data_IF_033257769691
#
_entry.id   IF_033257769691
#
_cell.length_a   1.000
_cell.length_b   1.000
_cell.length_c   1.000
_cell.angle_alpha   90.00
_cell.angle_beta   90.00
_cell.angle_gamma   90.00
#
_symmetry.space_group_name_H-M   'P 1'
#
loop_
_entity.id
_entity.type
_entity.pdbx_description
1 polymer ?
#
# COMPACT_ATOMS: atom_id res chain seq x y z
N UNK A 1 6.26 -22.28 -11.35
CA UNK A 1 5.41 -21.73 -12.20
C UNK A 1 4.31 -20.61 -10.84
N UNK A 2 3.38 -20.89 -10.58
CA UNK A 2 2.77 -19.97 -9.72
C UNK A 2 4.05 -19.13 -8.42
N UNK A 3 5.05 -20.17 -8.30
CA UNK A 3 6.22 -19.18 -7.11
C UNK A 3 6.66 -17.91 -7.92
N UNK A 4 7.05 -17.85 -8.87
CA UNK A 4 7.54 -16.92 -9.91
C UNK A 4 6.71 -16.20 -10.05
N UNK A 5 5.73 -15.70 -9.74
CA UNK A 5 4.64 -14.46 -9.03
C UNK A 5 4.83 -13.53 -7.68
N UNK A 6 5.25 -14.89 -7.01
CA UNK A 6 5.32 -14.14 -5.62
C UNK A 6 5.92 -12.64 -5.14
N UNK A 7 7.19 -12.61 -5.85
CA UNK A 7 7.97 -11.04 -5.74
C UNK A 7 7.30 -10.55 -6.44
N UNK A 8 6.63 -10.66 -7.51
CA UNK A 8 5.90 -9.54 -8.13
C UNK A 8 4.59 -9.07 -7.58
N UNK A 9 3.94 -9.65 -6.89
CA UNK A 9 2.53 -10.16 -5.81
C UNK A 9 3.28 -9.18 -5.05
N UNK A 10 4.28 -8.87 -4.56
CA UNK A 10 4.73 -8.66 -2.99
C UNK A 10 5.20 -7.28 -3.16
N UNK A 11 5.57 -7.22 -4.39
CA UNK A 11 6.08 -5.81 -4.95
C UNK A 11 5.14 -4.67 -5.08
N UNK A 12 3.83 -5.14 -5.68
CA UNK A 12 3.00 -4.59 -6.17
C UNK A 12 2.14 -4.08 -5.31
N UNK A 13 1.93 -5.16 -4.20
CA UNK A 13 1.24 -4.76 -2.95
C UNK A 13 1.29 -3.45 -2.24
N UNK A 14 2.44 -2.86 -1.98
CA UNK A 14 2.47 -2.00 -1.19
C UNK A 14 2.41 -0.29 -1.26
N UNK A 15 2.16 0.35 -0.63
CA UNK A 15 1.90 2.03 -0.74
C UNK A 15 2.83 2.82 -1.06
N UNK A 16 3.97 2.57 -0.93
CA UNK A 16 5.12 2.64 -1.10
C UNK A 16 5.48 1.83 -1.55
N UNK A 17 6.28 1.67 -3.11
CA UNK A 17 7.23 1.05 -3.62
C UNK A 17 7.99 1.78 -4.83
N UNK A 18 9.28 0.72 -4.40
CA UNK A 18 10.48 1.25 -5.28
C UNK A 18 9.83 1.45 -6.78
N UNK A 19 8.84 0.83 -7.26
CA UNK A 19 8.35 0.82 -8.62
C UNK A 19 7.30 1.94 -8.81
N UNK A 20 6.85 2.72 -7.86
CA UNK A 20 6.44 4.24 -7.45
C UNK A 20 7.18 4.99 -8.30
N UNK A 21 8.31 5.02 -7.57
CA UNK A 21 9.80 5.77 -7.61
C UNK A 21 10.36 5.94 -8.99
N UNK A 22 10.42 4.53 -9.80
CA UNK A 22 11.18 4.22 -10.98
C UNK A 22 9.78 4.72 -12.05
N UNK A 23 8.21 4.52 -11.64
CA UNK A 23 8.15 4.61 -13.16
C UNK A 23 6.67 5.56 -12.88
N UNK A 24 6.73 6.53 -11.65
CA UNK A 24 5.70 7.16 -11.90
C UNK A 24 4.31 6.63 -11.14
N UNK A 25 3.73 5.38 -11.21
CA UNK A 25 2.50 4.95 -11.34
C UNK A 25 1.98 5.16 -9.98
N UNK A 26 0.60 5.95 -9.85
CA UNK A 26 0.27 5.92 -8.88
C UNK A 26 -0.26 4.27 -7.91
N UNK A 27 -0.16 4.36 -6.68
CA UNK A 27 -0.25 3.24 -6.10
C UNK A 27 -1.59 2.44 -6.36
N UNK A 28 -2.73 2.91 -6.63
CA UNK A 28 -3.89 2.60 -7.00
C UNK A 28 -4.22 1.71 -7.85
N UNK A 29 -2.89 2.02 -9.43
CA UNK A 29 -3.31 1.48 -10.43
C UNK A 29 -2.28 -0.14 -9.95
N UNK A 30 -1.05 0.00 -9.18
CA UNK A 30 -0.08 -1.22 -8.98
C UNK A 30 -1.32 -2.09 -8.22
N UNK A 31 -1.99 -1.61 -7.05
CA UNK A 31 -2.76 -2.52 -6.63
C UNK A 31 -3.87 -3.17 -6.92
N UNK A 32 -4.72 -2.62 -8.11
CA UNK A 32 -5.11 -3.67 -9.37
C UNK A 32 -4.12 -4.93 -10.16
N UNK A 33 -2.78 -4.44 -10.42
CA UNK A 33 -2.36 -5.43 -10.57
C UNK A 33 -1.89 -6.61 -9.73
N UNK A 34 -2.12 -6.39 -8.74
CA UNK A 34 -1.53 -6.78 -7.39
C UNK A 34 -2.77 -7.95 -7.39
N UNK A 35 -3.66 -7.27 -7.19
CA UNK A 35 -5.02 -8.41 -7.25
C UNK A 35 -4.75 -9.28 -8.31
N UNK A 36 -5.10 -8.82 -9.80
CA UNK A 36 -4.83 -9.29 -10.37
C UNK A 36 -3.82 -10.61 -10.52
N UNK A 37 -2.53 -10.56 -10.36
CA UNK A 37 -1.89 -11.49 -10.21
C UNK A 37 -1.88 -12.29 -8.89
N UNK A 38 -2.61 -11.71 -8.03
CA UNK A 38 -3.00 -13.01 -6.86
C UNK A 38 -4.08 -13.53 -7.27
N UNK A 39 -4.93 -13.42 -8.01
CA UNK A 39 -5.64 -14.45 -8.91
C UNK A 39 -5.54 -15.65 -9.68
N UNK A 40 -4.23 -14.97 -10.79
CA UNK A 40 -3.24 -15.67 -11.71
C UNK A 40 -2.70 -16.29 -10.66
N UNK A 41 -1.75 -16.20 -9.93
CA UNK A 41 -1.20 -17.11 -8.84
C UNK A 41 -1.94 -18.64 -7.91
N UNK A 42 -3.18 -17.86 -8.10
CA UNK A 42 -4.02 -18.88 -7.36
C UNK A 42 -4.56 -19.65 -8.53
N UNK A 43 -4.87 -19.30 -9.56
CA UNK A 43 -5.23 -20.53 -10.86
C UNK A 43 -3.83 -21.18 -11.25
N UNK A 44 -2.58 -20.83 -11.18
CA UNK A 44 -2.11 -21.65 -11.43
C UNK A 44 -1.41 -22.73 -10.41
N UNK A 45 -1.70 -22.26 -8.86
CA UNK A 45 -1.43 -23.06 -7.80
C UNK A 45 -2.62 -24.29 -8.41
N UNK A 46 -3.90 -23.99 -8.71
CA UNK A 46 -4.99 -25.02 -8.52
C UNK A 46 -4.38 -25.99 -9.85
N UNK A 47 -4.29 -25.01 -11.23
CA UNK A 47 -3.39 -26.01 -12.09
C UNK A 47 -2.38 -27.23 -11.62
N UNK A 48 -1.18 -26.43 -10.90
CA UNK A 48 -0.96 -27.12 -10.29
C UNK A 48 -0.85 -28.61 -9.55
N UNK A 49 -1.98 -28.35 -8.66
CA UNK A 49 -2.27 -29.36 -8.08
C UNK A 49 -2.86 -30.21 -8.92
N UNK A 50 -3.80 -29.77 -9.80
CA UNK A 50 -4.45 -31.36 -10.84
C UNK A 50 -3.89 -31.29 -11.70
N UNK A 51 -2.66 -30.96 -12.35
CA UNK A 51 -1.88 -31.95 -13.20
C UNK A 51 -0.61 -33.03 -12.10
N UNK A 52 -0.37 -32.79 -10.72
CA UNK A 52 -0.48 -33.65 -10.03
C UNK A 52 -0.88 -34.84 -9.56
N UNK A 53 -2.19 -34.23 -9.58
CA UNK A 53 -3.50 -35.32 -9.08
C UNK A 53 -3.56 -35.87 -10.53
N UNK A 54 -3.68 -35.67 -12.03
CA UNK A 54 -3.54 -36.44 -12.93
C UNK A 54 -2.42 -36.92 -13.09
N UNK A 55 -0.99 -37.07 -13.07
CA UNK A 55 0.30 -38.01 -13.19
C UNK A 55 -0.15 -39.18 -12.18
N UNK A 56 -0.33 -39.03 -10.87
CA UNK A 56 -0.49 -39.71 -9.64
C UNK A 56 -1.95 -40.71 -10.44
N UNK A 57 -2.74 -40.17 -10.86
CA UNK A 57 -3.60 -41.05 -11.70
C UNK A 57 -3.58 -41.98 -12.70
N UNK A 58 -2.95 -41.71 -13.44
CA UNK A 58 -2.35 -42.20 -14.65
C UNK A 58 -1.30 -42.95 -14.70
N UNK A 59 -0.34 -42.87 -13.76
CA UNK A 59 0.78 -44.15 -13.60
C UNK A 59 0.70 -44.54 -11.82
N UNK A 60 0.32 -46.23 -11.39
CA UNK A 60 0.36 -46.67 -10.04
C UNK A 60 1.73 -46.65 -9.53
N UNK A 61 2.79 -46.52 -10.08
CA UNK A 61 4.10 -46.38 -9.56
C UNK A 61 4.23 -45.54 -8.35
N UNK A 62 3.44 -43.94 -8.85
CA UNK A 62 2.91 -42.91 -7.69
C UNK A 62 1.75 -43.54 -6.76
N UNK A 63 1.19 -44.79 -7.14
CA UNK A 63 0.11 -44.62 -5.83
C UNK A 63 0.91 -44.84 -4.22
N UNK A 64 1.96 -45.17 -3.73
CA UNK A 64 3.00 -45.14 -2.55
C UNK A 64 2.68 -44.01 -2.26
N UNK A 65 2.74 -43.21 -2.89
CA UNK A 65 2.31 -41.66 -2.86
C UNK A 65 1.26 -40.93 -1.49
N UNK A 66 0.11 -42.41 -1.62
CA UNK A 66 -1.07 -41.67 -0.69
C UNK A 66 -0.55 -42.91 0.33
N UNK A 67 0.30 -43.73 0.65
CA UNK A 67 0.26 -44.33 1.53
C UNK A 67 1.80 -43.78 2.97
N UNK A 68 2.14 -43.05 2.18
CA UNK A 68 3.59 -42.12 2.84
C UNK A 68 3.47 -40.57 2.17
N UNK A 69 2.29 -40.08 2.52
CA UNK A 69 2.47 -38.79 2.33
C UNK A 69 3.57 -38.04 2.48
N UNK A 70 4.59 -37.73 1.83
CA UNK A 70 5.66 -37.07 2.43
C UNK A 70 5.61 -35.55 2.87
N UNK A 71 6.56 -34.96 3.72
CA UNK A 71 6.04 -33.50 4.22
C UNK A 71 5.88 -32.92 2.99
N UNK A 72 6.42 -32.77 1.87
CA UNK A 72 6.57 -31.87 1.16
C UNK A 72 5.11 -31.59 0.13
N UNK A 73 4.46 -33.25 0.04
CA UNK A 73 3.07 -32.86 -0.59
C UNK A 73 1.76 -32.30 0.43
N UNK A 74 2.29 -32.71 1.62
CA UNK A 74 1.40 -32.02 2.61
C UNK A 74 1.42 -30.41 3.05
N UNK A 75 2.60 -30.12 2.49
CA UNK A 75 2.57 -28.80 2.73
C UNK A 75 2.37 -27.71 1.58
N UNK A 76 2.24 -29.01 0.71
CA UNK A 76 1.68 -28.10 -0.65
C UNK A 76 0.28 -27.95 -0.46
N UNK A 77 -0.20 -28.85 -0.26
CA UNK A 77 -1.76 -28.82 -0.06
C UNK A 77 -1.94 -27.68 1.13
N UNK A 78 -1.29 -27.47 2.07
CA UNK A 78 -1.18 -26.56 3.35
C UNK A 78 -0.99 -24.97 2.34
N UNK A 79 0.17 -24.52 1.82
CA UNK A 79 0.26 -23.64 0.63
C UNK A 79 -1.20 -23.05 -0.10
N UNK A 80 -1.58 -24.03 -0.82
CA UNK A 80 -2.72 -23.76 -1.61
C UNK A 80 -3.92 -23.20 -0.78
N UNK A 81 -4.38 -24.00 0.15
CA UNK A 81 -5.28 -23.56 1.16
C UNK A 81 -5.21 -22.64 1.95
N UNK A 82 -3.86 -22.04 2.44
CA UNK A 82 -3.61 -21.11 2.89
C UNK A 82 -3.70 -19.51 1.83
N UNK A 83 -3.39 -19.75 0.25
CA UNK A 83 -3.30 -18.81 -1.00
C UNK A 83 -4.99 -18.63 -1.07
N UNK A 84 -5.74 -19.54 -1.07
CA UNK A 84 -7.06 -19.37 -1.66
C UNK A 84 -7.65 -18.64 0.23
N UNK A 85 -7.50 -18.94 1.71
CA UNK A 85 -8.07 -18.11 2.43
C UNK A 85 -7.57 -16.93 2.17
N UNK A 86 -5.85 -16.18 1.60
CA UNK A 86 -5.92 -15.01 1.51
C UNK A 86 -6.38 -14.67 0.52
N UNK A 87 -6.96 -14.93 -0.51
CA UNK A 87 -7.53 -14.55 -2.24
C UNK A 87 -9.29 -14.15 -1.60
N UNK A 88 -9.71 -15.16 -1.04
CA UNK A 88 -11.16 -15.35 -0.28
C UNK A 88 -11.44 -14.24 0.33
N UNK A 89 -10.97 -14.09 1.63
CA UNK A 89 -11.18 -12.92 2.50
C UNK A 89 -10.55 -11.49 1.89
N UNK A 90 -9.78 -11.76 0.64
CA UNK A 90 -9.24 -10.42 0.02
C UNK A 90 -10.49 -9.87 -0.87
N UNK A 91 -11.88 -10.32 -1.27
CA UNK A 91 -12.90 -9.61 -1.94
C UNK A 91 -13.57 -9.13 -1.11
N UNK A 92 -13.92 -8.21 -1.96
CA UNK A 92 -14.65 -6.79 -1.78
C UNK A 92 -15.83 -6.81 -0.41
N UNK A 93 -16.39 -8.16 -0.71
CA UNK A 93 -17.50 -8.31 0.63
C UNK A 93 -16.44 -8.38 2.05
N UNK A 94 -15.83 -9.13 2.20
CA UNK A 94 -15.23 -9.07 3.66
C UNK A 94 -14.30 -7.51 3.91
N UNK A 95 -13.76 -6.96 3.02
CA UNK A 95 -12.91 -6.11 2.75
C UNK A 95 -14.07 -4.60 3.33
N UNK A 96 -14.68 -4.60 2.32
CA UNK A 96 -15.43 -3.41 3.00
C UNK A 96 -16.20 -3.14 4.33
N UNK A 97 -16.48 -4.96 4.86
CA UNK A 97 -17.51 -4.87 5.88
C UNK A 97 -16.49 -4.75 7.02
N UNK A 98 -15.47 -5.65 6.98
CA UNK A 98 -14.31 -6.09 8.24
C UNK A 98 -12.92 -5.56 8.22
N UNK A 99 -12.81 -4.36 7.79
CA UNK A 99 -11.53 -3.98 7.19
C UNK A 99 -10.63 -4.15 7.80
N UNK A 100 -10.17 -3.97 9.32
CA UNK A 100 -9.64 -4.52 10.07
C UNK A 100 -9.11 -5.81 10.30
N UNK A 101 -10.04 -6.74 10.47
CA UNK A 101 -9.89 -7.90 10.53
C UNK A 101 -9.26 -8.63 8.98
N UNK A 102 -9.69 -8.04 8.05
CA UNK A 102 -9.29 -8.12 6.88
C UNK A 102 -7.52 -8.12 6.71
N UNK A 103 -7.52 -6.96 7.10
CA UNK A 103 -5.64 -6.28 7.21
C UNK A 103 -4.49 -7.29 8.15
N UNK A 104 -5.22 -7.32 8.92
CA UNK A 104 -4.94 -8.09 10.61
C UNK A 104 -5.07 -9.79 9.88
N UNK A 105 -5.28 -10.58 9.18
CA UNK A 105 -5.73 -11.65 8.67
C UNK A 105 -5.25 -12.16 7.09
N UNK A 106 -4.92 -11.21 6.64
CA UNK A 106 -4.27 -11.44 5.50
C UNK A 106 -2.48 -10.94 5.70
N UNK A 107 -2.25 -10.45 6.34
CA UNK A 107 -0.88 -10.37 7.07
C UNK A 107 -0.36 -11.41 7.19
N UNK A 108 -1.09 -12.35 8.68
CA UNK A 108 -1.20 -13.39 9.62
C UNK A 108 -0.70 -14.33 8.04
N UNK A 109 -1.82 -14.46 7.46
CA UNK A 109 -1.88 -15.82 6.21
C UNK A 109 -0.89 -15.51 5.42
N UNK A 110 -0.16 -14.07 4.80
CA UNK A 110 0.92 -14.55 4.16
C UNK A 110 2.22 -14.42 4.46
N UNK A 111 2.24 -14.43 6.03
CA UNK A 111 3.74 -14.64 6.27
C UNK A 111 3.70 -15.97 6.82
N UNK A 112 2.35 -16.85 7.30
CA UNK A 112 2.40 -17.93 7.29
C UNK A 112 2.63 -18.89 5.63
N UNK A 113 2.18 -18.46 5.51
CA UNK A 113 1.71 -18.69 3.75
C UNK A 113 3.61 -18.94 3.28
N UNK A 114 4.36 -18.09 3.45
CA UNK A 114 5.87 -17.86 3.13
C UNK A 114 6.68 -19.00 3.43
N UNK A 115 5.99 -19.13 4.90
CA UNK A 115 7.07 -19.92 5.83
C UNK A 115 6.64 -21.87 5.10
N UNK A 116 5.20 -21.79 5.00
CA UNK A 116 5.10 -22.95 4.14
C UNK A 116 5.48 -22.90 2.90
N UNK A 117 5.97 -21.99 2.18
CA UNK A 117 6.46 -22.21 1.05
C UNK A 117 7.36 -22.31 0.39
N UNK A 118 8.19 -21.80 1.66
CA UNK A 118 9.73 -22.82 2.09
C UNK A 118 9.86 -23.87 1.95
N UNK A 119 9.08 -24.33 2.96
CA UNK A 119 9.05 -25.70 3.54
C UNK A 119 8.77 -26.52 2.29
N UNK A 120 7.68 -25.95 1.33
CA UNK A 120 7.34 -27.07 -0.04
C UNK A 120 8.14 -27.21 -0.70
N UNK A 121 8.90 -26.01 -0.92
CA UNK A 121 10.05 -25.86 -2.48
C UNK A 121 11.19 -26.71 -2.21
N UNK A 122 11.50 -26.48 -0.73
CA UNK A 122 12.86 -27.46 0.10
C UNK A 122 14.30 -27.08 -0.46
N UNK A 123 14.43 -25.76 -1.69
CA UNK A 123 15.41 -25.62 -2.13
C UNK A 123 15.46 -26.17 -4.02
N UNK A 124 14.18 -27.06 -4.23
CA UNK A 124 14.51 -27.19 -5.49
C UNK A 124 13.96 -26.73 -6.56
N UNK A 125 14.97 -26.93 -7.85
CA UNK A 125 15.43 -25.69 -9.18
C UNK A 125 15.50 -24.32 -8.61
N UNK A 126 16.31 -23.91 -7.60
CA UNK A 126 16.78 -22.82 -7.98
C UNK A 126 15.48 -21.62 -6.93
N UNK A 127 13.99 -22.45 -6.59
CA UNK A 127 13.10 -21.87 -5.77
C UNK A 127 13.29 -20.64 -4.89
N UNK A 128 14.16 -21.43 -4.11
CA UNK A 128 14.67 -20.14 -2.72
C UNK A 128 15.06 -18.43 -4.03
N UNK A 129 15.71 -18.57 -4.91
CA UNK A 129 15.80 -16.98 -4.97
C UNK A 129 14.72 -16.41 -5.32
N UNK A 130 13.77 -17.14 -5.82
CA UNK A 130 12.12 -16.16 -6.12
C UNK A 130 11.61 -15.76 -4.78
N UNK A 131 12.25 -16.44 -3.38
CA UNK A 131 11.71 -16.53 -2.17
C UNK A 131 12.26 -15.57 -1.50
N UNK A 132 13.88 -15.34 -1.51
CA UNK A 132 14.61 -14.22 -0.79
C UNK A 132 14.20 -13.13 -2.15
N UNK A 133 14.24 -12.79 -3.35
CA UNK A 133 13.75 -11.52 -3.40
C UNK A 133 12.27 -10.79 -2.96
N UNK A 134 11.53 -11.94 -2.36
CA UNK A 134 10.18 -11.29 -1.95
C UNK A 134 10.55 -10.67 -0.64
N UNK A 135 11.50 -11.59 0.46
CA UNK A 135 11.50 -10.66 1.59
C UNK A 135 12.79 -9.75 1.46
N UNK A 136 13.42 -9.63 0.12
CA UNK A 136 14.07 -8.36 0.12
C UNK A 136 13.72 -7.23 -0.24
N UNK A 137 12.79 -7.57 -1.48
CA UNK A 137 11.50 -6.77 -1.84
C UNK A 137 10.66 -6.48 -0.34
N UNK A 138 10.34 -7.27 0.79
CA UNK A 138 9.53 -6.89 1.83
C UNK A 138 10.19 -5.90 2.57
N UNK A 139 11.75 -6.28 2.74
CA UNK A 139 12.52 -5.34 3.52
C UNK A 139 12.73 -4.00 3.19
N UNK A 140 13.33 -3.89 1.93
CA UNK A 140 13.66 -2.68 1.16
C UNK A 140 12.68 -1.89 1.50
N UNK A 141 11.22 -2.80 0.97
CA UNK A 141 10.31 -1.42 1.14
C UNK A 141 9.73 -0.91 2.82
N UNK A 142 10.44 -1.80 3.52
CA UNK A 142 9.55 -1.14 5.02
C UNK A 142 10.69 -0.48 5.49
N UNK A 143 11.99 -1.03 5.33
CA UNK A 143 13.57 0.02 5.91
C UNK A 143 12.95 1.86 4.95
N UNK A 144 12.52 1.69 3.82
CA UNK A 144 12.65 3.42 3.09
C UNK A 144 11.15 3.56 3.71
N UNK A 145 10.60 2.89 4.57
CA UNK A 145 9.13 3.76 5.04
C UNK A 145 9.56 4.01 6.22
N UNK A 146 10.10 3.14 6.71
CA UNK A 146 10.96 3.71 7.96
C UNK A 146 11.43 5.51 8.26
N UNK A 147 12.54 5.21 7.09
CA UNK A 147 13.40 6.52 6.60
C UNK A 147 12.37 7.28 6.42
N UNK A 148 11.45 7.23 5.72
CA UNK A 148 10.36 8.40 5.31
C UNK A 148 9.82 8.92 6.30
N UNK A 149 9.45 8.15 7.52
CA UNK A 149 8.46 8.57 8.34
C UNK A 149 8.97 8.71 9.45
N UNK A 150 10.65 9.49 9.41
CA UNK A 150 11.57 9.69 10.28
C UNK A 150 11.73 11.14 9.67
N UNK A 151 11.13 11.61 9.02
CA UNK A 151 10.98 13.26 8.53
C UNK A 151 10.64 14.10 9.85
N UNK A 152 10.83 15.10 10.30
CA UNK A 152 10.74 16.02 10.87
C UNK A 152 9.08 16.28 10.78
N UNK A 153 8.49 16.43 11.40
CA UNK A 153 6.97 17.30 11.77
C UNK A 153 7.12 18.81 11.41
N UNK A 154 6.47 19.10 10.41
CA UNK A 154 5.85 20.37 9.88
C UNK A 154 4.56 21.33 10.58
N UNK A 155 5.23 22.20 11.07
CA UNK A 155 3.81 23.09 11.71
C UNK A 155 2.58 23.42 10.58
N UNK A 156 1.43 22.91 11.27
CA UNK A 156 0.00 23.08 10.16
C UNK A 156 -1.08 24.41 11.12
N UNK A 157 -1.33 25.28 10.24
CA UNK A 157 -2.03 26.24 11.06
C UNK A 157 -3.97 25.84 10.31
N UNK A 158 -4.15 25.37 11.51
CA UNK A 158 -5.93 25.01 11.58
C UNK A 158 -7.04 25.59 12.05
N UNK A 159 -7.94 26.61 10.87
CA UNK A 159 -8.50 27.38 11.31
C UNK A 159 -10.10 27.04 11.00
N UNK A 160 -11.46 27.16 11.55
CA UNK A 160 -12.62 26.92 11.59
C UNK A 160 -13.47 27.93 10.90
N UNK A 161 -13.71 27.50 9.70
CA UNK A 161 -14.85 28.44 8.73
C UNK A 161 -16.34 27.75 9.08
N UNK A 162 -16.82 28.93 9.73
CA UNK A 162 -18.08 28.80 10.37
C UNK A 162 -18.77 27.41 10.83
N UNK A 163 -17.95 26.63 11.47
CA UNK A 163 -18.32 25.25 12.00
C UNK A 163 -19.01 24.43 11.41
N UNK A 164 -18.28 24.19 9.88
CA UNK A 164 -18.92 23.58 8.84
C UNK A 164 -18.04 22.97 8.11
N UNK A 165 -16.51 23.88 8.14
CA UNK A 165 -15.65 23.27 6.99
C UNK A 165 -14.13 23.94 7.74
N UNK A 166 -12.85 22.98 7.61
CA UNK A 166 -11.51 23.20 8.53
C UNK A 166 -10.70 23.75 7.34
N UNK A 167 -10.07 24.30 7.10
CA UNK A 167 -9.18 25.36 6.21
C UNK A 167 -7.71 24.57 6.91
N UNK A 168 -6.74 23.80 6.49
CA UNK A 168 -5.88 23.75 6.84
C UNK A 168 -4.64 24.12 6.38
N UNK A 169 -3.98 24.36 6.45
CA UNK A 169 -2.41 25.78 5.71
C UNK A 169 -1.49 25.09 6.38
N UNK A 170 -0.83 24.39 5.85
CA UNK A 170 0.75 24.12 5.90
C UNK A 170 1.85 24.98 5.33
N UNK A 171 2.57 25.56 6.11
CA UNK A 171 3.33 26.84 4.89
C UNK A 171 4.39 26.00 4.05
N UNK A 172 4.86 26.08 2.89
CA UNK A 172 5.51 26.01 1.94
C UNK A 172 6.53 25.50 2.73
N UNK A 173 7.76 24.36 2.41
CA UNK A 173 8.92 24.00 2.66
C UNK A 173 9.56 23.26 1.41
N UNK A 174 10.77 23.38 1.51
CA UNK A 174 11.55 23.38 0.27
C UNK A 174 11.63 21.34 0.21
N UNK A 175 11.07 21.04 -1.33
CA UNK A 175 11.58 19.43 -1.36
C UNK A 175 10.14 19.04 -1.59
N UNK A 176 8.89 19.52 -1.65
CA UNK A 176 7.62 19.03 -2.11
C UNK A 176 6.82 19.85 -3.63
N UNK A 177 6.76 19.20 -4.69
CA UNK A 177 6.35 19.86 -5.89
C UNK A 177 4.83 18.68 -6.08
N UNK A 178 3.85 19.50 -6.43
CA UNK A 178 2.78 18.69 -6.54
C UNK A 178 1.85 19.10 -8.06
N UNK A 179 1.31 18.65 -8.57
CA UNK A 179 0.12 18.42 -9.60
C UNK A 179 -1.31 18.92 -9.00
N UNK A 180 -2.02 19.93 -9.64
CA UNK A 180 -3.26 19.67 -9.70
C UNK A 180 -3.99 18.39 -9.62
N UNK A 181 -5.20 18.50 -8.40
CA UNK A 181 -5.58 17.09 -8.47
C UNK A 181 -5.18 16.58 -7.29
N UNK A 182 -3.56 16.25 -7.17
CA UNK A 182 -2.76 15.51 -6.16
C UNK A 182 -3.69 15.44 -4.95
N UNK A 183 -3.20 14.21 -4.31
CA UNK A 183 -3.45 13.90 -2.65
C UNK A 183 -2.25 13.43 -1.81
N UNK A 184 -2.22 14.60 -0.44
CA UNK A 184 -1.02 13.68 0.18
C UNK A 184 -1.97 13.48 1.64
N UNK A 185 -1.31 12.08 1.70
CA UNK A 185 -1.85 11.29 3.13
C UNK A 185 -0.96 12.08 4.39
N UNK A 186 -1.90 13.11 5.27
CA UNK A 186 -1.56 13.49 6.70
C UNK A 186 -1.32 12.91 7.68
N UNK A 187 -0.55 12.46 8.50
CA UNK A 187 -0.76 12.44 9.81
C UNK A 187 -0.47 13.04 11.18
N UNK A 188 -1.05 13.61 11.87
CA UNK A 188 -1.55 14.31 13.15
C UNK A 188 -0.82 14.01 13.92
N UNK A 189 0.35 14.71 14.81
CA UNK A 189 0.69 14.50 16.05
C UNK A 189 0.28 14.66 17.06
N UNK A 190 0.38 13.92 18.08
CA UNK A 190 -0.70 14.38 19.02
C UNK A 190 -1.89 14.06 19.49
N UNK A 191 -2.54 13.36 18.05
CA UNK A 191 -3.99 12.51 17.99
C UNK A 191 -3.90 10.79 17.87
N UNK A 192 -3.72 10.80 16.65
CA UNK A 192 -3.47 9.33 16.40
C UNK A 192 -2.32 9.36 15.02
N UNK A 193 -1.13 9.24 16.31
CA UNK A 193 -0.02 9.60 15.35
C UNK A 193 -0.17 8.63 13.94
N UNK A 194 -0.69 7.01 14.35
CA UNK A 194 -0.13 6.00 14.00
C UNK A 194 -0.71 5.61 12.25
N UNK A 195 -1.93 6.99 12.33
CA UNK A 195 -3.60 6.83 11.45
C UNK A 195 -3.07 7.88 10.55
N UNK A 196 -3.14 7.27 9.14
CA UNK A 196 -2.65 8.60 8.17
C UNK A 196 -3.70 9.00 7.13
N UNK A 197 -4.67 9.66 7.06
CA UNK A 197 -5.59 10.34 5.90
C UNK A 197 -5.12 10.68 4.83
N UNK A 198 -6.13 10.34 3.36
CA UNK A 198 -5.91 10.87 2.28
C UNK A 198 -6.69 12.22 2.35
N UNK A 199 -5.75 13.41 2.31
CA UNK A 199 -6.34 14.79 1.78
C UNK A 199 -5.89 15.46 0.43
N UNK A 200 -6.90 16.04 -0.44
CA UNK A 200 -6.70 16.05 -1.56
C UNK A 200 -5.89 18.21 -1.92
N UNK A 201 -4.74 18.23 -1.98
CA UNK A 201 -4.26 19.69 -2.34
C UNK A 201 -5.17 20.51 -2.83
N UNK A 202 -5.65 21.37 -2.39
CA UNK A 202 -6.71 22.68 -2.79
C UNK A 202 -5.66 24.01 -3.44
N UNK A 203 -4.63 24.11 -3.23
CA UNK A 203 -3.99 25.24 -3.53
C UNK A 203 -2.58 24.83 -4.95
N UNK A 204 -2.77 25.51 -5.71
CA UNK A 204 -1.95 25.53 -7.07
C UNK A 204 -0.12 25.53 -6.72
N UNK A 205 0.57 24.68 -6.97
CA UNK A 205 1.67 24.56 -7.09
C UNK A 205 2.41 25.78 -7.78
N UNK A 206 2.67 26.55 -7.54
CA UNK A 206 3.35 27.67 -7.43
C UNK A 206 4.53 28.21 -7.72
N UNK A 207 5.30 27.99 -8.39
CA UNK A 207 6.57 28.08 -8.07
C UNK A 207 7.31 29.62 -8.40
N UNK A 208 5.88 30.35 -9.12
CA UNK A 208 6.01 31.88 -8.91
C UNK A 208 6.29 32.03 -7.23
N UNK A 209 7.14 32.89 -7.32
CA UNK A 209 7.62 33.18 -6.63
C UNK A 209 6.37 34.49 -5.50
N UNK A 210 5.87 34.42 -4.56
CA UNK A 210 5.19 35.62 -4.61
C UNK A 210 6.32 36.65 -3.80
N UNK A 211 6.49 37.47 -4.29
CA UNK A 211 6.98 39.15 -3.85
C UNK A 211 6.18 39.68 -2.89
N UNK A 212 6.16 39.28 -1.75
CA UNK A 212 5.66 40.32 -0.80
C UNK A 212 6.57 41.73 -0.97
N UNK A 213 5.20 42.78 -0.37
CA UNK A 213 5.94 44.30 -0.68
C UNK A 213 7.77 44.42 -0.20
N UNK A 214 8.20 42.98 0.91
CA UNK A 214 9.22 43.27 1.10
C UNK A 214 10.15 42.93 0.57
N UNK A 215 9.84 41.94 -0.83
CA UNK A 215 11.36 41.34 -1.62
C UNK A 215 11.18 39.74 -1.26
N UNK A 216 10.48 39.23 -0.87
CA UNK A 216 10.56 37.78 -0.01
C UNK A 216 9.51 36.72 -0.67
N UNK A 217 10.38 35.98 -1.61
CA UNK A 217 9.90 35.14 -2.55
C UNK A 217 9.26 33.79 -1.82
N UNK A 218 8.02 33.77 -1.63
CA UNK A 218 7.78 32.73 -0.78
C UNK A 218 7.09 31.82 -1.65
N UNK A 219 7.07 30.28 -1.50
CA UNK A 219 6.44 29.48 -2.11
C UNK A 219 4.85 29.55 -1.76
N UNK A 220 3.93 28.93 -2.82
CA UNK A 220 2.59 28.46 -2.44
C UNK A 220 2.41 27.90 -1.36
N UNK A 221 1.51 28.05 0.11
CA UNK A 221 1.72 26.90 1.06
C UNK A 221 0.41 26.13 0.58
N UNK A 222 0.34 25.11 1.11
CA UNK A 222 -0.17 23.37 1.03
C UNK A 222 -1.83 24.25 1.49
N UNK A 223 -2.72 23.83 0.76
CA UNK A 223 -4.21 24.28 1.86
C UNK A 223 -4.73 23.28 1.78
N UNK A 224 -5.63 23.02 2.06
CA UNK A 224 -6.48 22.01 2.44
C UNK A 224 -8.00 22.24 3.12
N UNK A 225 -9.33 22.16 2.34
CA UNK A 225 -10.60 22.11 3.14
C UNK A 225 -10.72 20.95 3.34
N UNK A 226 -11.54 20.58 4.54
CA UNK A 226 -11.67 19.43 5.37
C UNK A 226 -13.24 19.59 5.68
N UNK A 227 -13.93 18.58 5.37
CA UNK A 227 -15.25 18.78 6.00
C UNK A 227 -15.14 17.61 6.93
N UNK A 228 -15.78 18.20 8.15
CA UNK A 228 -15.87 17.51 9.37
C UNK A 228 -16.96 16.25 9.41
N UNK A 229 -16.44 15.07 9.41
CA UNK A 229 -17.10 14.05 10.08
C UNK A 229 -16.72 13.39 11.28
N UNK A 230 -17.49 11.58 11.81
CA UNK A 230 -16.97 10.98 12.59
C UNK A 230 -15.73 10.85 12.91
N UNK A 231 -15.25 10.54 13.60
CA UNK A 231 -14.08 10.42 13.96
C UNK A 231 -12.54 11.41 14.01
N UNK A 232 -11.66 11.08 13.72
CA UNK A 232 -10.42 12.38 13.73
C UNK A 232 -11.20 13.53 12.80
N UNK A 233 -11.82 13.62 12.05
CA UNK A 233 -12.14 15.38 11.42
C UNK A 233 -12.90 15.83 12.39
N UNK A 234 -13.97 15.76 12.85
CA UNK A 234 -14.95 15.88 14.25
C UNK A 234 -13.72 16.49 15.23
N UNK A 235 -12.52 15.72 15.81
CA UNK A 235 -11.92 15.49 16.42
C UNK A 235 -10.43 17.12 16.28
N UNK A 236 -10.60 17.14 15.27
CA UNK A 236 -9.66 17.99 14.36
C UNK A 236 -10.90 19.65 14.30
N UNK A 237 -11.93 19.26 14.37
CA UNK A 237 -12.46 20.79 14.09
C UNK A 237 -12.74 21.36 16.13
N UNK A 238 -12.86 20.23 16.37
CA UNK A 238 -13.32 20.80 18.29
C UNK A 238 -11.46 21.36 18.61
N UNK A 239 -10.55 20.76 18.49
CA UNK A 239 -9.01 21.15 18.47
C UNK A 239 -8.71 22.59 17.32
N UNK A 240 -9.66 22.67 16.22
CA UNK A 240 -9.37 24.47 15.45
C UNK A 240 -10.20 25.25 16.27
N UNK A 241 -11.03 24.91 17.23
CA UNK A 241 -11.61 26.05 18.50
C UNK A 241 -11.02 26.50 19.35
N UNK A 242 -9.84 25.60 19.44
CA UNK A 242 -9.05 25.51 20.48
C UNK A 242 -7.47 26.36 20.54
N UNK A 243 -7.35 25.83 19.57
CA UNK A 243 -5.67 26.31 19.17
C UNK A 243 -5.80 26.17 17.76
N UNK A 244 -5.05 27.03 17.27
CA UNK A 244 -4.24 27.38 15.91
C UNK A 244 -3.62 27.15 14.80
N UNK A 245 -2.38 26.01 15.89
CA UNK A 245 -1.31 25.19 15.33
C UNK A 245 -1.35 23.72 15.76
N UNK A 246 -1.13 23.00 14.51
CA UNK A 246 -1.03 20.98 14.50
C UNK A 246 0.53 21.11 14.26
N UNK A 247 0.77 19.78 14.64
CA UNK A 247 2.08 19.60 14.51
C UNK A 247 2.05 18.37 12.96
N UNK A 248 2.18 18.24 11.87
CA UNK A 248 1.61 17.06 10.76
C UNK A 248 2.82 16.58 10.28
N UNK A 249 2.59 15.28 9.98
CA UNK A 249 3.85 14.77 8.97
C UNK A 249 3.21 14.64 7.96
N UNK A 250 3.78 15.00 6.29
CA UNK A 250 3.47 14.80 5.34
C UNK A 250 3.73 14.06 4.66
N UNK A 251 2.80 13.29 3.91
CA UNK A 251 3.57 11.78 2.90
C UNK A 251 2.82 11.90 1.71
N UNK A 252 3.94 11.70 0.41
CA UNK A 252 3.24 12.13 -0.77
C UNK A 252 3.79 13.39 -1.37
N UNK A 253 3.14 13.46 -2.80
CA UNK A 253 2.51 13.73 -3.05
C UNK A 253 1.86 12.85 -3.74
N UNK A 254 0.47 12.10 -3.90
CA UNK A 254 -0.14 10.85 -4.44
C UNK A 254 -0.97 11.51 -5.46
N UNK A 255 -1.07 10.49 -6.43
CA UNK A 255 -2.34 10.68 -7.65
C UNK A 255 -2.32 11.63 -8.32
N UNK A 256 -1.39 11.51 -9.31
CA UNK A 256 -1.35 12.19 -10.67
C UNK A 256 -2.61 11.35 -11.60
N UNK A 257 -3.75 12.53 -12.09
CA UNK A 257 -4.17 12.39 -13.30
C UNK A 257 -2.99 12.64 -14.63
N UNK A 258 -3.16 11.44 -16.05
CA UNK A 258 -3.15 12.03 -17.05
C UNK A 258 -3.71 12.88 -17.61
N UNK A 259 -3.85 14.18 -17.16
CA UNK A 259 -4.25 15.36 -17.61
C UNK A 259 -2.84 15.78 -18.86
N UNK A 260 -1.58 15.53 -18.30
CA UNK A 260 -0.48 15.20 -19.16
C UNK A 260 -1.27 14.73 -20.91
N UNK A 261 -1.74 13.88 -20.62
CA UNK A 261 -2.38 13.57 -22.29
C UNK A 261 -3.06 13.37 -23.25
N UNK A 262 -3.88 14.84 -22.34
CA UNK A 262 -4.59 16.00 -23.41
C UNK A 262 -4.44 17.68 -23.74
N UNK A 263 -2.82 17.30 -23.36
CA UNK A 263 -1.81 18.88 -24.04
C UNK A 263 -0.89 18.21 -25.03
N UNK A 264 -0.91 17.20 -25.33
CA UNK A 264 -0.52 17.10 -26.75
C UNK A 264 -0.82 17.92 -28.00
N UNK A 265 -0.70 18.65 -28.05
CA UNK A 265 -0.76 19.63 -29.61
C UNK A 265 1.09 19.12 -30.56
#
# INVERSE_FOLDING_TARGET
MALSLTPAIVALSRKFNLITLVTGMSYERLTVYHHLLGYVCLGLGMVHLVAFGVAVWRDASYWPFFEHLGMDECTGFVVLILLMFITVFSIPFFRQYFYQAFVSSHIILYIVYLIFLFLHTAHRHDTWAYLYATLDITLTSNISRLILKAKPPCSALIQDLDGEMLRLTIPAFNGLTWKTGQHVHLRFCGLKWWESHPFTITSLCDETFVTDKNGISTRSPLLFFIKPRKGLTRHLMNIAQQRETLKVLIDGPYGANDLDLFEGD
#
